data_IF_480028956313
#
_entry.id   IF_480028956313
#
_cell.length_a   1.000
_cell.length_b   1.000
_cell.length_c   1.000
_cell.angle_alpha   90.00
_cell.angle_beta   90.00
_cell.angle_gamma   90.00
#
_symmetry.space_group_name_H-M   'P 1'
#
loop_
_entity.id
_entity.type
_entity.pdbx_description
1 polymer ?
#
# COMPACT_ATOMS: atom_id res chain seq x y z
N UNK A 1 -38.58 -18.02 77.95
CA UNK A 1 -37.82 -19.58 78.51
C UNK A 1 -36.30 -18.74 78.78
N UNK A 2 -36.35 -18.73 80.58
CA UNK A 2 -35.00 -18.62 81.19
C UNK A 2 -34.02 -19.96 80.82
N UNK A 3 -32.82 -19.29 80.61
CA UNK A 3 -31.80 -19.98 80.13
C UNK A 3 -31.45 -21.20 81.32
N UNK A 4 -31.66 -21.03 82.19
CA UNK A 4 -31.71 -21.83 83.66
C UNK A 4 -32.16 -23.06 84.13
N UNK A 5 -32.83 -23.74 83.36
CA UNK A 5 -33.87 -24.73 83.30
C UNK A 5 -33.28 -25.84 82.24
N UNK A 6 -32.09 -25.63 81.43
CA UNK A 6 -31.64 -26.44 80.76
C UNK A 6 -30.62 -27.11 81.66
N UNK A 7 -30.51 -28.90 81.02
CA UNK A 7 -29.60 -29.38 81.83
C UNK A 7 -28.09 -29.46 81.55
N UNK A 8 -27.04 -29.25 81.98
CA UNK A 8 -25.80 -29.36 81.71
C UNK A 8 -24.96 -29.63 80.37
N UNK A 9 -25.61 -30.74 80.37
CA UNK A 9 -25.33 -31.19 78.67
C UNK A 9 -25.88 -30.50 77.97
N UNK A 10 -26.62 -29.87 77.58
CA UNK A 10 -27.86 -29.04 76.77
C UNK A 10 -26.87 -27.41 76.14
N UNK A 11 -26.88 -26.77 77.51
CA UNK A 11 -25.93 -26.15 77.68
C UNK A 11 -24.07 -25.99 77.14
N UNK A 12 -23.55 -26.85 77.34
CA UNK A 12 -22.38 -27.00 76.72
C UNK A 12 -22.23 -27.45 75.07
N UNK A 13 -23.31 -28.20 74.91
CA UNK A 13 -23.64 -28.34 73.41
C UNK A 13 -23.87 -26.63 72.79
N UNK A 14 -25.01 -26.25 72.96
CA UNK A 14 -25.19 -25.04 72.56
C UNK A 14 -24.12 -24.48 72.56
N UNK A 15 -22.89 -24.20 74.14
CA UNK A 15 -21.85 -23.03 73.92
C UNK A 15 -21.36 -23.39 72.40
N UNK A 16 -20.79 -24.93 72.63
CA UNK A 16 -19.78 -25.55 71.37
C UNK A 16 -20.63 -25.38 70.18
N UNK A 17 -22.01 -25.52 69.87
CA UNK A 17 -22.36 -25.19 68.19
C UNK A 17 -22.60 -24.15 67.95
N UNK A 18 -22.55 -22.72 69.26
CA UNK A 18 -22.50 -21.17 68.76
C UNK A 18 -20.71 -21.31 68.58
N UNK A 19 -19.95 -21.78 69.21
CA UNK A 19 -18.20 -21.30 68.76
C UNK A 19 -18.42 -22.12 67.52
N UNK A 20 -18.32 -22.98 66.45
CA UNK A 20 -18.43 -24.00 65.68
C UNK A 20 -18.96 -23.03 64.79
N UNK A 21 -20.73 -22.68 64.88
CA UNK A 21 -20.86 -21.28 63.85
C UNK A 21 -20.31 -19.79 63.76
N UNK A 22 -19.57 -19.61 64.57
CA UNK A 22 -18.53 -18.29 64.64
C UNK A 22 -17.51 -18.74 64.04
N UNK A 23 -16.86 -19.69 64.18
CA UNK A 23 -15.61 -19.91 63.59
C UNK A 23 -15.99 -20.19 62.25
N UNK A 24 -16.48 -20.75 61.38
CA UNK A 24 -17.28 -21.16 60.31
C UNK A 24 -17.74 -20.00 59.46
N UNK A 25 -18.13 -19.26 60.22
CA UNK A 25 -18.63 -17.81 59.58
C UNK A 25 -17.53 -17.06 59.04
N UNK A 26 -16.65 -16.99 60.26
CA UNK A 26 -15.36 -16.12 60.24
C UNK A 26 -14.83 -16.47 58.92
N UNK A 27 -14.45 -17.55 58.90
CA UNK A 27 -13.41 -18.98 57.84
C UNK A 27 -14.52 -17.97 56.03
N UNK A 28 -15.05 -18.57 56.68
CA UNK A 28 -16.15 -18.62 55.09
C UNK A 28 -16.32 -16.79 54.95
N UNK A 29 -16.54 -15.93 55.67
CA UNK A 29 -16.71 -14.91 55.32
C UNK A 29 -15.05 -13.74 55.27
N UNK A 30 -13.60 -14.52 55.58
CA UNK A 30 -12.28 -14.20 55.06
C UNK A 30 -11.93 -14.79 53.80
N UNK A 31 -12.23 -16.29 53.60
CA UNK A 31 -12.55 -16.50 52.12
C UNK A 31 -13.05 -16.00 51.41
N UNK A 32 -14.60 -15.39 51.38
CA UNK A 32 -14.87 -14.51 50.09
C UNK A 32 -14.16 -13.14 49.97
N UNK A 33 -13.57 -12.44 51.42
CA UNK A 33 -13.36 -10.97 51.06
C UNK A 33 -11.71 -11.36 50.12
N UNK A 34 -10.78 -12.31 50.90
CA UNK A 34 -9.78 -12.49 49.92
C UNK A 34 -10.01 -13.17 48.47
N UNK A 35 -10.91 -13.53 48.00
CA UNK A 35 -11.48 -14.27 46.90
C UNK A 35 -12.25 -12.88 46.01
N UNK A 36 -12.54 -12.05 46.44
CA UNK A 36 -12.75 -10.83 45.95
C UNK A 36 -12.24 -9.70 45.90
N UNK A 37 -10.72 -9.89 46.59
CA UNK A 37 -9.77 -8.99 46.56
C UNK A 37 -8.87 -9.52 45.67
N UNK A 38 -8.71 -10.72 45.53
CA UNK A 38 -7.85 -11.41 44.60
C UNK A 38 -8.21 -11.90 43.41
N UNK A 39 -9.55 -10.96 42.87
CA UNK A 39 -9.50 -11.08 41.63
C UNK A 39 -10.10 -10.18 40.79
N UNK A 40 -9.83 -9.07 41.73
CA UNK A 40 -9.57 -7.61 41.15
C UNK A 40 -8.36 -7.41 40.68
N UNK A 41 -7.13 -8.09 41.89
CA UNK A 41 -5.92 -8.05 41.09
C UNK A 41 -5.78 -8.62 39.73
N UNK A 42 -5.94 -10.16 39.56
CA UNK A 42 -6.06 -10.45 38.51
C UNK A 42 -6.46 -10.46 37.31
N UNK A 43 -7.55 -9.60 37.26
CA UNK A 43 -8.14 -8.74 36.52
C UNK A 43 -7.38 -7.98 36.04
N UNK A 44 -6.96 -7.18 36.99
CA UNK A 44 -6.35 -5.85 36.34
C UNK A 44 -5.06 -6.27 35.71
N UNK A 45 -4.31 -7.46 36.32
CA UNK A 45 -3.10 -7.92 35.82
C UNK A 45 -3.62 -8.40 34.60
N UNK A 46 -4.44 -8.99 34.32
CA UNK A 46 -4.43 -10.16 33.38
C UNK A 46 -5.43 -8.78 31.68
N UNK A 47 -5.94 -7.63 32.35
CA UNK A 47 -6.31 -6.60 31.08
C UNK A 47 -4.76 -6.05 31.01
N UNK A 48 -4.01 -5.63 31.67
CA UNK A 48 -2.58 -4.94 31.26
C UNK A 48 -1.95 -5.90 30.41
N UNK A 49 -1.67 -6.97 30.79
CA UNK A 49 -1.20 -8.22 30.16
C UNK A 49 -1.93 -8.31 28.70
N UNK A 50 -3.14 -8.30 28.40
CA UNK A 50 -3.34 -8.30 27.03
C UNK A 50 -3.58 -6.81 26.32
N UNK A 51 -3.45 -5.87 26.92
CA UNK A 51 -3.12 -4.68 26.23
C UNK A 51 -2.13 -4.75 25.80
N UNK A 52 -1.00 -4.82 26.47
CA UNK A 52 0.59 -4.90 26.00
C UNK A 52 0.32 -5.93 25.19
N UNK A 53 0.26 -6.97 25.29
CA UNK A 53 -0.04 -8.01 23.92
C UNK A 53 -0.86 -7.88 22.76
N UNK A 54 -2.06 -6.81 22.66
CA UNK A 54 -2.78 -6.61 21.50
C UNK A 54 -1.52 -5.51 21.18
N UNK A 55 -1.16 -4.29 22.04
CA UNK A 55 -0.43 -3.34 21.49
C UNK A 55 1.07 -3.72 20.84
N UNK A 56 1.27 -4.79 21.24
CA UNK A 56 2.59 -5.24 20.63
C UNK A 56 2.46 -6.10 19.39
N UNK A 57 1.39 -6.88 19.41
CA UNK A 57 1.01 -7.32 18.11
C UNK A 57 0.42 -6.62 16.90
N UNK A 58 0.08 -5.44 16.95
CA UNK A 58 -0.86 -4.14 16.05
C UNK A 58 0.50 -3.63 15.50
N UNK A 59 1.79 -3.30 16.48
CA UNK A 59 3.08 -3.04 16.21
C UNK A 59 3.73 -3.82 15.22
N UNK A 60 3.85 -4.96 16.01
CA UNK A 60 4.79 -6.22 14.73
C UNK A 60 3.93 -6.58 13.32
N UNK A 61 2.45 -6.53 13.04
CA UNK A 61 2.16 -6.58 12.45
C UNK A 61 1.49 -5.26 11.32
N UNK A 62 2.19 -4.59 11.71
CA UNK A 62 2.44 -2.85 11.04
C UNK A 62 3.36 -2.94 10.57
N UNK A 63 4.89 -2.96 11.47
CA UNK A 63 5.77 -3.11 10.57
C UNK A 63 6.08 -3.86 9.57
N UNK A 64 5.50 -5.43 9.93
CA UNK A 64 5.34 -6.71 8.66
C UNK A 64 4.69 -5.60 7.14
N UNK A 65 3.73 -5.32 7.72
CA UNK A 65 3.22 -4.62 6.12
C UNK A 65 3.61 -3.37 6.02
N UNK A 66 4.49 -2.38 6.84
CA UNK A 66 5.26 -1.42 6.16
C UNK A 66 6.55 -2.02 5.15
N UNK A 67 6.98 -2.86 6.30
CA UNK A 67 8.00 -3.49 5.09
C UNK A 67 8.08 -4.34 3.67
N UNK A 68 6.56 -5.28 3.72
CA UNK A 68 5.69 -5.47 2.73
C UNK A 68 5.63 -4.42 1.25
N UNK A 69 5.28 -3.43 1.79
CA UNK A 69 5.13 -2.21 1.21
C UNK A 69 6.52 -1.44 0.89
N UNK A 70 7.29 -1.43 1.56
CA UNK A 70 8.77 -0.37 0.63
C UNK A 70 9.33 -1.93 0.12
N UNK A 71 9.09 -3.03 0.24
CA UNK A 71 9.83 -3.96 -0.79
C UNK A 71 9.01 -4.17 -1.95
N UNK A 72 7.73 -3.91 -2.29
CA UNK A 72 7.04 -3.57 -3.28
C UNK A 72 7.24 -2.53 -4.35
N UNK A 73 7.79 -1.13 -3.24
CA UNK A 73 8.12 -0.12 -4.10
C UNK A 73 9.48 -0.36 -4.56
N UNK A 74 10.34 -0.91 -3.56
CA UNK A 74 11.43 -1.07 -3.85
C UNK A 74 12.12 -1.93 -5.18
N UNK A 75 11.30 -2.45 -5.57
CA UNK A 75 10.92 -3.73 -6.55
C UNK A 75 10.85 -2.90 -7.97
N UNK A 76 9.81 -2.35 -7.46
CA UNK A 76 9.10 -1.69 -8.67
C UNK A 76 10.08 -0.21 -8.90
N UNK A 77 10.92 0.26 -8.25
CA UNK A 77 12.33 1.35 -8.40
C UNK A 77 12.83 0.47 -9.21
N UNK A 78 13.64 -0.48 -8.72
CA UNK A 78 14.74 -0.96 -9.67
C UNK A 78 14.19 -1.57 -10.76
N UNK A 79 13.22 -2.05 -11.02
CA UNK A 79 12.78 -2.27 -12.97
C UNK A 79 12.19 -1.02 -13.51
N UNK A 80 11.97 -0.26 -12.61
CA UNK A 80 11.80 0.86 -13.48
C UNK A 80 12.85 1.61 -14.12
N UNK A 81 13.85 1.45 -13.15
CA UNK A 81 15.07 2.11 -13.50
C UNK A 81 16.18 1.67 -14.27
N UNK A 82 15.90 -0.15 -14.40
CA UNK A 82 16.65 -1.00 -15.61
C UNK A 82 15.72 -0.54 -16.74
N UNK A 83 14.36 -0.11 -16.46
CA UNK A 83 13.63 -0.63 -17.83
C UNK A 83 13.89 1.24 -18.58
N UNK A 84 14.45 2.16 -17.98
CA UNK A 84 14.34 3.71 -18.10
C UNK A 84 16.23 3.32 -19.14
N UNK A 85 17.09 2.60 -18.90
CA UNK A 85 18.28 2.78 -19.11
C UNK A 85 18.39 2.02 -20.58
N UNK A 86 17.21 0.43 -20.28
CA UNK A 86 16.59 -0.12 -21.76
C UNK A 86 16.02 0.30 -23.05
N UNK A 87 15.10 1.64 -22.47
CA UNK A 87 14.52 2.80 -23.23
C UNK A 87 16.15 3.57 -24.12
N UNK A 88 16.32 4.00 -23.24
CA UNK A 88 17.43 5.16 -23.82
C UNK A 88 18.60 4.43 -24.72
N UNK A 89 19.33 2.98 -24.74
CA UNK A 89 20.03 2.05 -25.31
C UNK A 89 19.50 1.66 -27.04
N UNK A 90 18.21 1.42 -26.42
CA UNK A 90 17.15 1.27 -27.77
C UNK A 90 17.29 2.46 -28.73
N UNK A 91 16.77 3.22 -28.20
CA UNK A 91 16.77 4.90 -28.74
C UNK A 91 18.24 5.00 -29.19
N UNK A 92 19.45 4.93 -28.58
CA UNK A 92 20.91 5.34 -29.19
C UNK A 92 21.25 3.99 -29.84
N UNK A 93 20.75 2.89 -30.23
CA UNK A 93 21.03 1.74 -30.73
C UNK A 93 20.21 2.18 -32.31
N UNK A 94 19.14 2.25 -32.25
CA UNK A 94 18.36 3.31 -33.34
C UNK A 94 18.87 4.19 -33.97
N UNK A 95 19.34 5.72 -33.71
CA UNK A 95 20.39 6.75 -33.78
C UNK A 95 21.41 5.88 -35.09
N UNK A 96 22.02 5.08 -34.46
CA UNK A 96 23.67 4.55 -34.85
C UNK A 96 23.39 3.49 -36.02
N UNK A 97 22.19 2.91 -36.14
CA UNK A 97 21.65 2.02 -37.24
C UNK A 97 21.33 2.41 -38.42
N UNK A 98 20.46 4.28 -37.85
CA UNK A 98 19.39 5.05 -38.97
C UNK A 98 18.36 3.70 -39.07
N UNK A 99 17.82 3.69 -37.68
CA UNK A 99 16.52 2.77 -38.01
C UNK A 99 15.53 3.65 -38.75
N UNK A 100 14.44 3.22 -39.27
CA UNK A 100 13.58 3.91 -39.41
C UNK A 100 12.89 4.61 -38.51
N UNK A 101 11.96 6.20 -38.29
CA UNK A 101 10.91 6.02 -37.00
C UNK A 101 10.13 5.39 -36.53
N UNK A 102 9.75 4.88 -37.95
CA UNK A 102 7.91 4.11 -37.92
C UNK A 102 8.99 2.26 -37.17
N UNK A 103 9.64 1.97 -37.40
CA UNK A 103 10.24 0.42 -37.11
C UNK A 103 10.51 0.94 -35.15
N UNK A 104 11.15 2.01 -35.01
CA UNK A 104 11.91 2.51 -34.11
C UNK A 104 10.49 2.76 -33.09
N UNK A 105 9.08 3.64 -33.22
CA UNK A 105 7.90 3.41 -32.49
C UNK A 105 7.49 2.25 -32.32
N UNK A 106 7.48 1.37 -33.57
CA UNK A 106 6.89 0.13 -33.32
C UNK A 106 7.82 -0.98 -32.02
N UNK A 107 8.78 -1.03 -32.37
CA UNK A 107 9.77 -1.63 -31.24
C UNK A 107 9.76 -1.10 -29.72
N UNK A 108 9.81 0.08 -29.48
CA UNK A 108 9.59 0.91 -28.65
C UNK A 108 7.89 0.48 -27.57
N UNK A 109 7.09 0.29 -28.53
CA UNK A 109 5.63 0.25 -28.43
C UNK A 109 5.42 -1.84 -27.55
N UNK A 110 6.28 -2.25 -28.50
CA UNK A 110 6.55 -4.00 -28.57
C UNK A 110 7.26 -4.08 -27.26
N UNK A 111 8.24 -3.04 -26.89
CA UNK A 111 9.25 -3.39 -25.26
C UNK A 111 8.34 -2.60 -24.40
N UNK A 112 7.76 -1.87 -24.72
CA UNK A 112 6.97 -1.32 -23.04
C UNK A 112 5.87 -2.60 -23.00
N UNK A 113 5.17 -3.39 -23.78
CA UNK A 113 3.99 -4.37 -23.40
C UNK A 113 4.56 -5.32 -22.98
N UNK A 114 5.63 -6.06 -23.70
CA UNK A 114 6.71 -6.93 -23.08
C UNK A 114 6.72 -6.91 -21.24
N UNK A 115 7.17 -5.48 -21.54
CA UNK A 115 8.35 -5.39 -19.99
C UNK A 115 7.14 -5.41 -18.98
N UNK A 116 5.49 -4.91 -18.91
CA UNK A 116 4.65 -5.31 -18.32
C UNK A 116 3.58 -6.08 -18.22
N UNK A 117 3.99 -6.89 -19.40
CA UNK A 117 3.43 -8.55 -18.98
C UNK A 117 4.28 -9.27 -18.60
N UNK A 118 5.60 -9.28 -18.25
CA UNK A 118 6.88 -9.74 -17.86
C UNK A 118 6.85 -9.51 -16.08
N UNK A 119 6.01 -8.51 -15.81
CA UNK A 119 5.55 -8.14 -14.44
C UNK A 119 4.39 -7.91 -14.01
N UNK A 120 3.53 -8.88 -13.82
CA UNK A 120 1.99 -8.72 -13.36
C UNK A 120 1.41 -7.78 -11.86
N UNK A 121 2.34 -7.69 -11.14
CA UNK A 121 2.39 -6.86 -10.44
C UNK A 121 2.20 -5.66 -10.49
N UNK A 122 2.75 -4.98 -11.91
CA UNK A 122 2.66 -3.66 -11.66
C UNK A 122 1.26 -3.24 -12.81
N UNK A 123 0.42 -2.71 -12.38
CA UNK A 123 -1.01 -1.85 -12.95
C UNK A 123 -0.65 -1.16 -14.53
N UNK A 124 0.63 -0.42 -14.56
CA UNK A 124 0.48 0.14 -15.98
C UNK A 124 1.94 0.49 -16.41
N UNK A 125 2.87 0.65 -17.31
CA UNK A 125 3.48 1.28 -17.73
C UNK A 125 3.48 2.71 -18.75
N UNK A 126 4.60 3.47 -18.82
CA UNK A 126 3.95 4.29 -19.44
C UNK A 126 5.81 4.64 -19.52
N UNK A 127 5.78 5.01 -21.22
CA UNK A 127 6.40 5.75 -21.58
C UNK A 127 6.34 7.07 -22.97
N UNK A 128 7.13 8.06 -21.96
CA UNK A 128 6.47 9.86 -23.06
C UNK A 128 8.12 10.25 -23.18
N UNK A 129 7.84 10.73 -24.05
CA UNK A 129 8.88 11.99 -24.80
C UNK A 129 8.24 13.21 -24.59
N UNK A 130 9.67 13.97 -24.45
CA UNK A 130 8.77 15.43 -25.16
C UNK A 130 9.04 15.76 -26.22
N UNK A 131 7.84 16.68 -26.95
CA UNK A 131 7.95 16.33 -28.39
C UNK A 131 9.03 16.48 -29.04
N UNK A 132 9.25 15.93 -29.93
CA UNK A 132 10.33 15.34 -31.09
C UNK A 132 11.32 15.16 -30.08
N UNK A 133 11.38 14.56 -29.16
CA UNK A 133 12.62 14.21 -28.39
C UNK A 133 12.30 12.48 -28.82
N UNK A 134 11.65 11.91 -29.33
CA UNK A 134 12.37 10.30 -29.56
C UNK A 134 13.15 10.44 -30.93
N UNK A 135 12.42 10.62 -31.88
CA UNK A 135 13.26 10.58 -33.31
C UNK A 135 12.93 11.69 -34.53
N UNK A 136 12.61 12.85 -33.79
CA UNK A 136 12.07 14.55 -34.32
C UNK A 136 11.16 14.46 -35.91
N UNK A 137 10.63 13.31 -35.61
CA UNK A 137 9.31 13.20 -36.68
C UNK A 137 7.56 12.89 -36.12
N UNK A 138 7.55 13.71 -35.16
CA UNK A 138 6.23 13.58 -34.21
C UNK A 138 4.97 13.89 -35.11
N UNK A 139 5.62 14.63 -36.30
CA UNK A 139 4.44 15.10 -37.45
C UNK A 139 3.66 14.22 -38.24
N UNK A 140 4.57 13.00 -38.71
CA UNK A 140 4.27 12.25 -39.38
C UNK A 140 3.38 11.42 -38.83
N UNK A 141 3.53 11.04 -37.33
CA UNK A 141 2.63 10.41 -36.32
C UNK A 141 1.41 10.37 -35.72
N UNK A 142 1.27 11.54 -35.83
CA UNK A 142 -0.17 12.86 -35.48
C UNK A 142 -1.44 11.26 -35.66
N UNK A 143 -1.92 11.28 -34.33
CA UNK A 143 -2.90 10.01 -33.86
C UNK A 143 -2.76 8.65 -34.46
N UNK A 144 -1.11 8.04 -34.59
CA UNK A 144 -1.38 6.85 -34.77
C UNK A 144 -0.81 6.08 -32.93
N UNK A 145 -1.83 5.90 -32.42
CA UNK A 145 -2.36 5.57 -31.10
C UNK A 145 -1.45 4.27 -31.03
N UNK A 146 -1.51 3.27 -32.21
CA UNK A 146 -1.07 2.05 -31.82
C UNK A 146 0.38 2.16 -32.07
N UNK A 147 0.74 3.08 -32.30
CA UNK A 147 2.60 3.64 -32.67
C UNK A 147 2.97 4.08 -31.12
N UNK A 148 2.29 4.28 -30.23
CA UNK A 148 2.23 4.99 -29.05
C UNK A 148 2.23 6.29 -28.92
N UNK A 149 2.12 6.92 -30.12
CA UNK A 149 1.54 8.25 -30.48
C UNK A 149 0.47 8.88 -30.36
N UNK A 150 0.26 10.35 -29.86
CA UNK A 150 -0.45 11.34 -29.77
C UNK A 150 -1.37 12.05 -31.05
N UNK A 151 -2.76 12.32 -30.17
CA UNK A 151 -3.33 13.78 -31.04
C UNK A 151 -2.08 14.37 -32.02
N UNK A 152 -1.01 14.50 -32.00
CA UNK A 152 -0.24 15.42 -31.98
C UNK A 152 1.38 14.96 -32.62
N UNK A 153 1.15 13.72 -32.51
CA UNK A 153 2.05 12.52 -32.73
C UNK A 153 3.60 12.20 -31.80
N UNK A 154 3.02 12.81 -30.39
CA UNK A 154 4.62 12.91 -29.34
C UNK A 154 4.23 11.14 -29.35
N UNK A 155 5.09 10.89 -29.05
CA UNK A 155 5.45 9.33 -28.23
C UNK A 155 4.70 10.05 -26.84
N UNK A 156 3.87 9.51 -26.19
CA UNK A 156 3.03 9.35 -25.21
C UNK A 156 2.46 7.63 -24.93
N UNK A 157 2.74 7.13 -24.87
CA UNK A 157 2.36 5.77 -24.93
C UNK A 157 2.04 4.75 -23.29
N UNK A 158 1.11 4.69 -22.72
CA UNK A 158 0.81 3.94 -21.52
C UNK A 158 0.10 2.69 -21.81
N UNK A 159 0.57 1.64 -21.53
CA UNK A 159 0.12 0.64 -21.25
C UNK A 159 -0.34 -0.39 -19.98
N UNK A 160 -1.38 -0.52 -19.83
CA UNK A 160 -2.17 -0.92 -18.26
C UNK A 160 -2.75 -2.50 -18.88
N UNK A 161 -2.42 -3.09 -17.27
CA UNK A 161 -3.16 -4.52 -17.38
C UNK A 161 -3.84 -4.13 -15.45
N UNK A 162 -5.37 -3.96 -15.85
CA UNK A 162 -6.09 -3.86 -14.57
C UNK A 162 -6.41 -5.34 -14.07
N UNK A 163 -6.06 -6.48 -15.23
CA UNK A 163 -6.04 -7.73 -14.80
C UNK A 163 -4.54 -8.29 -14.92
N UNK A 164 -4.04 -9.05 -14.33
CA UNK A 164 -2.86 -9.95 -15.43
C UNK A 164 -3.09 -10.56 -16.09
N UNK A 165 -2.44 -10.13 -17.38
CA UNK A 165 -2.39 -10.82 -19.07
C UNK A 165 -3.08 -10.20 -19.67
N UNK A 166 -4.23 -8.80 -19.14
CA UNK A 166 -5.10 -8.43 -20.22
C UNK A 166 -4.30 -6.90 -20.13
N UNK A 167 -3.86 -6.64 -21.16
CA UNK A 167 -3.07 -5.57 -21.41
C UNK A 167 -3.96 -4.46 -22.63
N UNK A 168 -3.78 -3.62 -22.16
CA UNK A 168 -4.67 -2.48 -23.13
C UNK A 168 -3.32 -1.59 -23.50
N UNK A 169 -3.44 -0.43 -24.83
CA UNK A 169 -2.45 0.43 -24.63
C UNK A 169 -3.39 1.37 -25.21
N UNK A 170 -3.26 3.19 -24.48
CA UNK A 170 -3.80 4.25 -25.21
C UNK A 170 -2.32 4.93 -25.31
N UNK A 171 -2.31 6.10 -25.96
CA UNK A 171 -1.74 7.13 -26.12
C UNK A 171 -1.97 8.27 -25.29
N UNK A 172 -1.26 8.77 -24.11
CA UNK A 172 -1.81 10.21 -23.21
C UNK A 172 -1.61 11.57 -24.22
N UNK A 173 -2.63 11.88 -23.80
CA UNK A 173 -3.09 13.32 -25.03
C UNK A 173 -2.01 14.16 -24.05
N UNK A 174 -1.50 15.31 -25.22
CA UNK A 174 -1.62 17.16 -24.34
C UNK A 174 -1.64 17.50 -23.19
N UNK A 175 -3.39 17.36 -22.78
CA UNK A 175 -4.28 17.87 -22.05
C UNK A 175 -3.67 16.96 -20.73
N UNK A 176 -3.52 15.67 -20.95
CA UNK A 176 -2.88 15.05 -19.43
C UNK A 176 -1.32 16.04 -19.29
N UNK A 177 -0.48 15.79 -19.71
CA UNK A 177 0.57 16.61 -19.58
C UNK A 177 0.62 18.02 -19.28
N UNK A 178 -0.58 18.74 -19.51
CA UNK A 178 -0.60 20.06 -19.14
C UNK A 178 -1.60 19.96 -17.88
N UNK A 179 -2.26 19.16 -17.73
CA UNK A 179 -3.68 19.44 -16.49
C UNK A 179 -2.89 19.76 -15.21
N UNK A 180 -3.03 20.88 -14.76
CA UNK A 180 -2.55 21.36 -13.44
C UNK A 180 -3.81 21.38 -12.05
N UNK A 181 -4.74 20.67 -12.64
CA UNK A 181 -5.66 20.60 -11.68
C UNK A 181 -5.53 19.89 -10.23
N UNK A 182 -6.05 19.83 -9.54
CA UNK A 182 -5.33 19.29 -7.80
C UNK A 182 -6.09 18.38 -7.67
N UNK A 183 -5.82 17.02 -7.32
CA UNK A 183 -6.05 15.93 -7.42
C UNK A 183 -6.24 15.71 -5.43
N UNK A 184 -6.89 14.23 -5.01
CA UNK A 184 -6.71 14.11 -3.24
C UNK A 184 -5.98 14.14 -2.75
N UNK A 185 -4.66 14.03 -3.09
CA UNK A 185 -3.55 14.47 -2.65
C UNK A 185 -3.02 15.98 -2.62
N UNK A 186 -3.47 16.95 -3.31
CA UNK A 186 -3.08 18.34 -3.57
C UNK A 186 -1.58 18.35 -4.20
N UNK A 187 -1.41 17.31 -5.04
CA UNK A 187 -0.58 17.45 -6.25
C UNK A 187 -1.54 17.88 -7.30
N UNK A 188 -0.49 18.33 -8.60
CA UNK A 188 -1.22 18.52 -10.26
C UNK A 188 -1.23 17.55 -11.04
N UNK A 189 -2.55 16.77 -11.02
CA UNK A 189 -2.65 15.77 -12.12
C UNK A 189 -1.94 15.51 -12.99
N UNK A 190 -0.97 16.39 -13.61
CA UNK A 190 0.33 16.32 -14.42
C UNK A 190 1.71 16.14 -13.91
N UNK A 191 1.81 15.83 -12.24
CA UNK A 191 2.96 15.61 -11.60
C UNK A 191 3.90 14.50 -11.91
N UNK A 192 2.90 13.49 -12.76
CA UNK A 192 3.98 12.23 -13.01
C UNK A 192 4.53 12.69 -14.22
N UNK A 193 4.20 13.48 -14.94
CA UNK A 193 5.14 13.92 -16.24
C UNK A 193 6.25 15.13 -15.82
N UNK A 194 5.71 16.35 -15.06
CA UNK A 194 6.44 17.82 -14.59
C UNK A 194 6.89 17.60 -13.37
N UNK A 195 7.14 16.57 -12.77
CA UNK A 195 8.51 16.37 -11.53
C UNK A 195 9.66 16.00 -12.26
N UNK A 196 9.91 14.77 -12.60
CA UNK A 196 10.72 13.84 -13.20
C UNK A 196 11.50 15.38 -14.20
N UNK A 197 11.07 15.92 -14.87
CA UNK A 197 11.08 17.08 -15.86
C UNK A 197 12.06 18.44 -14.90
N UNK A 198 11.60 18.51 -14.01
CA UNK A 198 11.48 19.42 -13.12
C UNK A 198 12.62 19.40 -12.15
N UNK A 199 12.92 18.38 -12.11
CA UNK A 199 13.90 17.42 -10.25
C UNK A 199 15.08 17.14 -11.25
N UNK A 200 14.91 16.43 -12.84
CA UNK A 200 16.02 15.37 -13.09
C UNK A 200 16.31 14.21 -12.07
N UNK A 201 15.33 14.10 -11.16
CA UNK A 201 15.31 12.94 -10.37
C UNK A 201 14.27 11.98 -10.63
N UNK A 202 14.38 10.56 -10.57
CA UNK A 202 13.23 10.23 -9.73
C UNK A 202 12.52 10.42 -8.54
N UNK A 203 10.96 10.59 -9.25
CA UNK A 203 9.29 10.87 -8.24
C UNK A 203 9.10 9.53 -8.05
N UNK A 204 8.06 9.71 -6.57
CA UNK A 204 7.26 8.81 -6.18
C UNK A 204 5.72 10.22 -6.57
N UNK A 205 5.07 9.63 -7.35
CA UNK A 205 3.79 10.69 -7.52
C UNK A 205 2.95 10.04 -6.33
N UNK A 206 2.10 10.55 -5.47
CA UNK A 206 1.27 10.51 -4.42
C UNK A 206 -0.10 9.93 -4.81
N UNK A 207 -0.60 9.01 -3.86
CA UNK A 207 -1.73 8.30 -4.72
C UNK A 207 -3.01 9.29 -5.44
N UNK A 208 -3.34 8.67 -6.50
CA UNK A 208 -4.15 9.27 -7.52
C UNK A 208 -5.17 8.36 -7.69
N UNK A 209 -6.85 9.19 -8.32
CA UNK A 209 -7.42 8.20 -8.95
C UNK A 209 -7.34 8.51 -10.90
N UNK A 210 -7.53 7.05 -11.17
CA UNK A 210 -7.33 7.29 -12.73
C UNK A 210 -7.73 6.25 -13.06
N UNK A 211 -8.45 6.49 -14.75
CA UNK A 211 -9.47 5.98 -15.45
C UNK A 211 -8.96 4.55 -16.19
N UNK A 212 -8.85 3.79 -16.11
CA UNK A 212 -8.51 2.47 -16.52
C UNK A 212 -9.75 1.28 -16.95
N UNK A 213 -10.17 1.53 -18.32
CA UNK A 213 -11.17 0.43 -18.97
C UNK A 213 -12.38 1.16 -18.46
N UNK A 214 -12.59 2.26 -17.98
CA UNK A 214 -13.96 3.17 -17.55
C UNK A 214 -14.17 2.56 -15.89
N UNK A 215 -13.19 2.59 -15.61
CA UNK A 215 -13.20 2.22 -13.81
C UNK A 215 -12.31 3.19 -13.42
N UNK A 216 -12.55 3.96 -12.43
CA UNK A 216 -11.51 4.44 -11.18
C UNK A 216 -10.77 3.63 -10.78
N UNK A 217 -9.29 3.86 -11.01
CA UNK A 217 -8.42 3.10 -9.99
C UNK A 217 -7.30 4.21 -8.89
N UNK A 218 -7.42 3.49 -7.47
CA UNK A 218 -6.22 4.31 -6.93
C UNK A 218 -5.33 3.73 -7.60
N UNK A 219 -4.15 4.30 -7.75
CA UNK A 219 -2.40 4.14 -8.46
C UNK A 219 -1.70 5.34 -7.60
N UNK A 220 -0.95 5.22 -7.76
CA UNK A 220 1.01 5.69 -7.13
C UNK A 220 1.59 5.35 -8.53
N UNK A 221 2.71 6.01 -8.43
CA UNK A 221 3.66 5.62 -9.64
C UNK A 221 5.27 6.15 -9.32
N UNK A 222 5.92 5.59 -9.96
CA UNK A 222 7.26 5.86 -9.66
C UNK A 222 7.61 6.20 -11.17
N UNK A 223 8.20 7.61 -10.96
CA UNK A 223 8.52 8.40 -12.42
C UNK A 223 9.98 8.28 -12.50
N UNK A 224 10.76 8.42 -14.15
CA UNK A 224 12.01 8.14 -13.89
C UNK A 224 12.23 9.57 -15.30
N UNK A 225 13.25 10.44 -15.12
CA UNK A 225 13.79 10.74 -15.87
C UNK A 225 14.53 10.07 -17.40
N UNK A 226 13.86 10.52 -18.22
CA UNK A 226 14.60 9.66 -19.90
C UNK A 226 16.01 10.87 -19.86
N UNK A 227 17.16 11.00 -19.50
CA UNK A 227 17.84 11.97 -19.80
C UNK A 227 19.13 11.59 -21.50
N UNK A 228 19.05 12.39 -22.39
CA UNK A 228 19.18 12.05 -23.51
C UNK A 228 20.66 13.05 -23.89
#
# INVERSE_FOLDING_TARGET
MSLGQLSIQWKITLLAGLCLAGIVTLLVGLSLYRMEHSSELVKASSMEMLTESAQARIESQGEVQAAGIRQQFMDAYQYGHGFSRQVLFLREQAEKRFLDAFDLREDMTRQVKSALQANPDLLGLSLVFEANALDGKDELFAGQNELGSNDKGRFALYWSQPTPGKVTSMALSESDMTDTSTGPSGQAANAWFTCPRTTLKPCVIEPYFYVIDGQNVLMTSIVFPLMV
#
